data_IF_508866040551
#
_entry.id   IF_508866040551
#
_cell.length_a   1.000
_cell.length_b   1.000
_cell.length_c   1.000
_cell.angle_alpha   90.00
_cell.angle_beta   90.00
_cell.angle_gamma   90.00
#
_symmetry.space_group_name_H-M   'P 1'
#
loop_
_entity.id
_entity.type
_entity.pdbx_description
1 polymer ?
#
# COMPACT_ATOMS: atom_id res chain seq x y z
N UNK A 1 -30.23 6.57 -10.25
CA UNK A 1 -29.79 5.04 -10.16
C UNK A 1 -28.57 5.23 -10.11
N UNK A 2 -28.39 4.49 -9.07
CA UNK A 2 -26.78 3.79 -7.86
C UNK A 2 -25.94 3.55 -9.35
N UNK A 3 -24.81 4.18 -9.92
CA UNK A 3 -23.75 3.98 -10.86
C UNK A 3 -22.74 3.02 -9.89
N UNK A 4 -22.60 3.05 -8.52
CA UNK A 4 -21.84 2.54 -7.65
C UNK A 4 -22.56 0.91 -7.59
N UNK A 5 -23.22 0.58 -7.34
CA UNK A 5 -24.21 -0.86 -7.42
C UNK A 5 -23.69 -1.41 -9.19
N UNK A 6 -23.47 -0.55 -9.96
CA UNK A 6 -23.09 -1.39 -11.43
C UNK A 6 -21.59 -1.64 -11.49
N UNK A 7 -21.12 -0.62 -10.68
CA UNK A 7 -19.30 -0.58 -10.80
C UNK A 7 -18.60 -1.77 -9.75
N UNK A 8 -19.27 -1.91 -8.21
CA UNK A 8 -19.44 -3.02 -7.79
C UNK A 8 -19.61 -4.36 -8.62
N UNK A 9 -20.73 -4.82 -8.91
CA UNK A 9 -21.11 -5.76 -10.01
C UNK A 9 -20.27 -5.82 -11.24
N UNK A 10 -20.11 -5.20 -11.71
CA UNK A 10 -18.54 -4.87 -12.88
C UNK A 10 -17.05 -5.26 -12.47
N UNK A 11 -17.09 -4.71 -11.33
CA UNK A 11 -15.08 -5.48 -10.90
C UNK A 11 -15.29 -6.31 -10.24
N UNK A 12 -16.07 -7.21 -9.78
CA UNK A 12 -16.53 -8.60 -9.06
C UNK A 12 -16.76 -9.71 -10.05
N UNK A 13 -17.46 -9.17 -11.15
CA UNK A 13 -16.98 -10.42 -12.39
C UNK A 13 -15.60 -10.35 -13.48
N UNK A 14 -14.90 -8.68 -13.52
CA UNK A 14 -13.82 -8.92 -13.72
C UNK A 14 -12.80 -9.57 -12.75
N UNK A 15 -12.91 -9.21 -11.64
CA UNK A 15 -11.77 -9.99 -10.59
C UNK A 15 -11.95 -12.03 -10.63
N UNK A 16 -13.04 -11.83 -10.59
CA UNK A 16 -13.56 -13.70 -11.13
C UNK A 16 -12.61 -14.16 -11.90
N UNK A 17 -12.59 -13.83 -12.97
CA UNK A 17 -12.17 -13.60 -14.44
C UNK A 17 -10.07 -13.64 -14.58
N UNK A 18 -9.93 -12.45 -13.24
CA UNK A 18 -8.04 -12.54 -13.26
C UNK A 18 -8.13 -13.83 -12.42
N UNK A 19 -8.77 -14.33 -11.39
CA UNK A 19 -8.56 -15.50 -10.46
C UNK A 19 -8.68 -16.66 -11.39
N UNK A 20 -9.35 -17.01 -12.10
CA UNK A 20 -10.00 -18.02 -12.88
C UNK A 20 -8.32 -18.12 -13.78
N UNK A 21 -8.05 -17.23 -14.08
CA UNK A 21 -7.18 -17.01 -15.47
C UNK A 21 -5.22 -17.31 -14.62
N UNK A 22 -5.68 -16.63 -13.17
CA UNK A 22 -4.37 -17.23 -12.67
C UNK A 22 -4.55 -18.94 -12.45
N UNK A 23 -5.72 -19.21 -11.98
CA UNK A 23 -5.71 -20.69 -11.72
C UNK A 23 -5.16 -21.56 -13.08
N UNK A 24 -6.10 -21.58 -14.34
CA UNK A 24 -6.11 -21.36 -15.22
C UNK A 24 -4.48 -22.12 -15.71
N UNK A 25 -3.51 -20.76 -15.51
CA UNK A 25 -2.13 -21.29 -15.45
C UNK A 25 -1.45 -21.72 -15.04
N UNK A 26 -1.90 -21.48 -13.77
CA UNK A 26 -1.42 -22.59 -12.63
C UNK A 26 -1.42 -23.95 -12.87
N UNK A 27 -2.52 -24.34 -13.08
CA UNK A 27 -3.01 -25.52 -13.09
C UNK A 27 -2.05 -26.13 -15.03
N UNK A 28 -1.78 -25.39 -15.61
CA UNK A 28 -1.01 -25.42 -16.83
C UNK A 28 0.43 -25.77 -16.36
N UNK A 29 1.16 -25.77 -15.37
CA UNK A 29 2.33 -25.28 -14.56
C UNK A 29 2.87 -24.33 -14.87
N UNK A 30 1.94 -22.77 -16.08
CA UNK A 30 2.65 -21.50 -16.01
C UNK A 30 2.81 -20.66 -14.91
N UNK A 31 3.43 -21.03 -14.02
CA UNK A 31 3.26 -20.17 -12.73
C UNK A 31 4.19 -19.00 -12.47
N UNK A 32 4.99 -18.55 -13.92
CA UNK A 32 5.40 -16.67 -13.99
C UNK A 32 4.54 -16.53 -14.98
N UNK A 33 3.99 -16.65 -16.06
CA UNK A 33 2.64 -15.92 -16.55
C UNK A 33 1.12 -16.05 -15.52
N UNK A 34 0.98 -16.98 -14.88
CA UNK A 34 0.08 -17.08 -13.27
C UNK A 34 0.40 -15.66 -12.97
N UNK A 35 1.87 -15.35 -12.29
CA UNK A 35 2.60 -14.46 -11.74
C UNK A 35 2.16 -13.17 -12.28
N UNK A 36 2.76 -12.70 -13.63
CA UNK A 36 2.42 -11.65 -14.08
C UNK A 36 0.85 -11.17 -14.48
N UNK A 37 0.55 -12.31 -14.47
CA UNK A 37 -1.56 -12.15 -14.78
C UNK A 37 -1.94 -11.55 -13.34
N UNK A 38 -1.47 -11.99 -12.34
CA UNK A 38 -2.17 -11.71 -11.07
C UNK A 38 -1.34 -10.14 -10.61
N UNK A 39 -0.55 -9.91 -11.10
CA UNK A 39 -0.03 -8.26 -11.03
C UNK A 39 -0.57 -7.30 -11.92
N UNK A 40 -1.05 -8.10 -12.71
CA UNK A 40 -2.12 -6.92 -13.77
C UNK A 40 -3.77 -6.52 -13.13
N UNK A 41 -3.91 -7.91 -12.86
CA UNK A 41 -4.85 -7.37 -12.03
C UNK A 41 -4.90 -6.23 -10.65
N UNK A 42 -3.65 -6.09 -10.11
CA UNK A 42 -3.77 -5.05 -8.65
C UNK A 42 -3.23 -3.70 -9.21
N UNK A 43 -2.50 -3.98 -10.52
CA UNK A 43 -2.20 -2.37 -11.02
C UNK A 43 -3.34 -1.79 -11.92
N UNK A 44 -4.61 -2.91 -11.97
CA UNK A 44 -5.89 -2.25 -13.11
C UNK A 44 -6.70 -1.47 -11.32
N UNK A 45 -6.70 -2.07 -10.65
CA UNK A 45 -7.65 -1.76 -9.56
C UNK A 45 -6.92 -0.42 -9.06
N UNK A 46 -5.78 0.25 -9.29
CA UNK A 46 -5.57 1.50 -8.58
C UNK A 46 -5.27 2.26 -10.14
N UNK A 47 -5.07 1.72 -11.24
CA UNK A 47 -5.73 2.59 -12.11
C UNK A 47 -7.21 3.38 -12.29
N UNK A 48 -8.06 2.14 -12.32
CA UNK A 48 -9.64 2.40 -12.22
C UNK A 48 -10.04 3.02 -11.16
N UNK A 49 -9.76 2.99 -9.66
CA UNK A 49 -9.29 4.00 -8.61
C UNK A 49 -9.01 5.69 -9.23
N UNK A 50 -8.10 5.53 -9.86
CA UNK A 50 -7.26 7.14 -10.49
C UNK A 50 -8.18 7.49 -11.39
N UNK A 51 -8.66 6.60 -12.40
CA UNK A 51 -9.55 6.87 -13.53
C UNK A 51 -11.24 7.33 -13.01
N UNK A 52 -11.55 7.24 -12.43
CA UNK A 52 -13.19 7.53 -11.78
C UNK A 52 -13.10 8.50 -11.60
N UNK A 53 -12.14 9.83 -10.99
CA UNK A 53 -12.23 10.87 -10.56
C UNK A 53 -11.02 11.95 -11.10
N UNK A 54 -11.70 12.91 -11.66
CA UNK A 54 -10.61 14.44 -12.66
C UNK A 54 -9.95 14.69 -11.42
N UNK A 55 -8.71 14.26 -11.59
CA UNK A 55 -7.84 14.41 -10.22
C UNK A 55 -7.39 16.08 -11.15
N UNK A 56 -7.69 17.20 -10.46
CA UNK A 56 -7.13 17.92 -11.34
C UNK A 56 -5.45 18.39 -11.25
N UNK A 57 -4.95 18.41 -12.36
CA UNK A 57 -3.58 18.55 -12.69
C UNK A 57 -2.56 19.57 -12.36
N UNK A 58 -1.86 20.03 -11.87
CA UNK A 58 -1.15 20.91 -11.57
C UNK A 58 -0.81 22.21 -12.45
N UNK A 59 -0.72 21.61 -13.79
CA UNK A 59 -0.54 22.85 -15.00
C UNK A 59 -1.66 22.41 -16.07
N UNK A 60 -1.80 23.73 -16.66
CA UNK A 60 -2.57 23.54 -18.05
C UNK A 60 -1.94 22.40 -19.05
N UNK A 61 -0.46 22.05 -19.29
CA UNK A 61 -0.09 21.17 -20.05
C UNK A 61 -0.51 19.67 -19.56
N UNK A 62 -0.31 19.30 -17.89
CA UNK A 62 -1.10 18.14 -17.84
C UNK A 62 -2.95 18.14 -17.77
N UNK A 63 -3.76 19.17 -18.07
CA UNK A 63 -4.80 19.26 -18.24
C UNK A 63 -5.32 18.14 -19.70
N UNK A 64 -4.53 18.98 -20.03
CA UNK A 64 -4.76 18.62 -22.10
C UNK A 64 -4.11 17.30 -22.19
N UNK A 65 -3.11 16.47 -21.40
CA UNK A 65 -2.70 15.50 -21.49
C UNK A 65 -3.83 14.70 -21.16
N UNK A 66 -4.15 14.94 -20.04
CA UNK A 66 -4.74 13.92 -19.14
C UNK A 66 -6.57 13.79 -19.91
N UNK A 67 -7.25 14.84 -21.02
CA UNK A 67 -8.13 15.08 -21.53
C UNK A 67 -7.67 13.89 -22.89
N UNK A 68 -6.50 14.09 -23.36
CA UNK A 68 -6.38 13.35 -24.79
C UNK A 68 -6.39 11.89 -23.99
N UNK A 69 -5.70 11.11 -23.13
CA UNK A 69 -5.55 10.07 -22.70
C UNK A 69 -7.13 9.71 -22.97
N UNK A 70 -8.07 10.20 -21.86
CA UNK A 70 -9.30 9.87 -21.46
C UNK A 70 -9.95 9.46 -23.14
N UNK A 71 -9.98 10.40 -23.78
CA UNK A 71 -10.81 10.28 -25.39
C UNK A 71 -10.01 9.00 -25.90
N UNK A 72 -8.86 8.46 -25.94
CA UNK A 72 -8.12 7.61 -26.31
C UNK A 72 -8.22 6.36 -25.73
N UNK A 73 -8.21 6.22 -24.33
CA UNK A 73 -9.00 5.16 -23.63
C UNK A 73 -10.27 4.94 -23.77
N UNK A 74 -11.57 5.91 -24.08
CA UNK A 74 -13.38 5.98 -24.00
C UNK A 74 -13.12 4.90 -25.73
N UNK A 75 -11.98 5.38 -26.81
CA UNK A 75 -12.15 4.17 -28.32
C UNK A 75 -11.91 3.28 -27.81
N UNK A 76 -11.19 2.78 -27.27
CA UNK A 76 -10.24 1.53 -27.13
C UNK A 76 -11.07 0.61 -26.48
N UNK A 77 -11.93 1.28 -25.12
CA UNK A 77 -13.16 0.55 -24.54
C UNK A 77 -14.48 0.14 -25.21
N UNK A 78 -14.99 1.71 -25.88
CA UNK A 78 -15.86 1.37 -27.17
C UNK A 78 -15.94 0.38 -28.24
N UNK A 79 -14.66 0.65 -28.67
CA UNK A 79 -14.72 -0.21 -30.00
C UNK A 79 -14.07 -2.07 -29.25
N UNK A 80 -13.60 -1.71 -28.38
CA UNK A 80 -13.54 -3.22 -27.25
C UNK A 80 -14.80 -3.94 -26.97
N UNK A 81 -16.25 -3.12 -26.61
CA UNK A 81 -17.45 -3.65 -26.17
C UNK A 81 -18.22 -3.39 -27.84
N UNK A 82 -18.00 -2.68 -28.56
CA UNK A 82 -18.28 -3.22 -30.00
C UNK A 82 -17.99 -4.81 -30.48
N UNK A 83 -16.82 -4.83 -30.46
CA UNK A 83 -15.77 -6.30 -31.10
C UNK A 83 -16.58 -7.53 -30.25
N UNK A 84 -16.83 -7.36 -28.89
CA UNK A 84 -17.47 -8.30 -28.24
C UNK A 84 -18.64 -8.35 -28.47
N UNK A 85 -19.49 -7.58 -28.99
CA UNK A 85 -21.15 -7.78 -29.81
C UNK A 85 -20.88 -7.86 -31.26
N UNK A 86 -20.28 -7.95 -31.45
CA UNK A 86 -20.58 -7.80 -33.29
C UNK A 86 -20.19 -8.95 -33.80
N UNK A 87 -21.18 -9.19 -34.90
CA UNK A 87 -21.55 -10.41 -35.98
C UNK A 87 -20.61 -11.13 -36.80
N UNK A 88 -19.94 -12.14 -37.32
CA UNK A 88 -19.01 -12.45 -37.64
C UNK A 88 -18.75 -11.91 -38.91
N UNK A 89 -19.40 -10.87 -39.49
CA UNK A 89 -19.25 -10.23 -40.96
C UNK A 89 -18.29 -9.13 -40.62
N UNK A 90 -18.72 -8.54 -39.55
CA UNK A 90 -18.10 -7.23 -38.71
C UNK A 90 -16.61 -7.37 -37.97
N UNK A 91 -16.32 -8.87 -37.58
CA UNK A 91 -15.52 -9.02 -36.52
C UNK A 91 -13.90 -8.30 -36.84
N UNK A 92 -13.86 -8.68 -37.93
CA UNK A 92 -12.25 -8.06 -38.60
C UNK A 92 -12.31 -7.13 -38.82
N UNK A 93 -13.10 -6.17 -39.74
CA UNK A 93 -12.75 -4.69 -39.17
C UNK A 93 -12.78 -4.44 -38.15
N UNK A 94 -13.89 -4.32 -37.00
CA UNK A 94 -13.54 -4.02 -35.77
C UNK A 94 -12.74 -4.27 -34.95
N UNK A 95 -11.69 -5.93 -35.09
CA UNK A 95 -10.58 -6.00 -34.83
C UNK A 95 -9.52 -5.13 -35.42
N UNK A 96 -9.53 -5.03 -36.50
CA UNK A 96 -8.49 -3.86 -36.81
C UNK A 96 -8.59 -2.36 -36.55
N UNK A 97 -9.92 -2.18 -36.32
CA UNK A 97 -10.02 -0.85 -35.62
C UNK A 97 -9.37 -0.52 -34.11
N UNK A 98 -9.91 -1.89 -33.37
CA UNK A 98 -8.94 -2.12 -31.94
C UNK A 98 -7.46 -2.16 -31.87
N UNK A 99 -7.21 -2.79 -32.86
CA UNK A 99 -5.72 -3.02 -32.71
C UNK A 99 -5.24 -1.61 -33.22
N UNK A 100 -5.58 -0.88 -34.12
CA UNK A 100 -5.61 0.62 -33.97
C UNK A 100 -5.39 1.72 -32.80
N UNK A 101 -6.73 1.54 -32.14
CA UNK A 101 -6.74 2.33 -31.47
C UNK A 101 -5.59 1.64 -30.25
N UNK A 102 -5.72 0.61 -29.71
CA UNK A 102 -4.37 0.19 -28.48
C UNK A 102 -3.42 0.92 -29.43
N UNK A 103 -2.67 0.51 -30.45
CA UNK A 103 -1.42 1.09 -30.97
C UNK A 103 -1.22 2.61 -30.48
N UNK A 104 -2.21 3.36 -30.83
CA UNK A 104 -2.25 5.22 -31.09
C UNK A 104 -1.95 5.23 -29.07
N UNK A 105 -3.28 4.68 -28.32
CA UNK A 105 -3.03 4.70 -27.09
C UNK A 105 -1.98 4.30 -26.46
N UNK A 106 -1.42 2.91 -26.63
CA UNK A 106 0.19 2.82 -26.82
C UNK A 106 1.20 4.04 -26.58
N UNK A 107 1.01 4.05 -27.63
CA UNK A 107 2.15 5.33 -28.36
C UNK A 107 2.26 6.89 -27.79
N UNK A 108 0.93 7.15 -27.67
CA UNK A 108 0.43 7.99 -26.34
C UNK A 108 1.12 8.50 -25.23
N UNK A 109 1.08 6.89 -24.65
CA UNK A 109 1.39 6.49 -23.02
C UNK A 109 2.99 6.70 -23.18
N UNK A 110 3.76 6.23 -24.04
CA UNK A 110 5.05 5.97 -24.42
C UNK A 110 6.05 7.33 -24.46
N UNK A 111 4.94 8.49 -25.03
CA UNK A 111 5.16 9.78 -25.03
C UNK A 111 5.07 10.72 -24.27
N UNK A 112 3.71 10.38 -23.42
CA UNK A 112 3.33 10.84 -22.69
C UNK A 112 5.03 10.56 -21.06
N UNK A 113 4.95 9.13 -20.81
CA UNK A 113 6.72 9.06 -20.33
C UNK A 113 7.81 9.77 -20.20
N UNK A 114 8.15 9.77 -21.57
CA UNK A 114 9.45 10.67 -22.19
C UNK A 114 9.40 11.85 -21.63
N UNK A 115 7.89 12.94 -22.09
CA UNK A 115 7.95 14.03 -22.04
C UNK A 115 7.27 14.67 -20.24
N UNK A 116 6.88 13.53 -19.48
CA UNK A 116 6.48 13.53 -18.07
C UNK A 116 6.17 12.45 -17.86
N UNK A 117 7.40 11.87 -17.05
CA UNK A 117 7.20 10.46 -16.06
C UNK A 117 6.22 10.69 -14.51
N UNK A 118 6.20 11.85 -14.58
CA UNK A 118 5.13 11.64 -13.00
C UNK A 118 3.67 11.40 -13.78
N UNK A 119 3.65 12.83 -14.58
CA UNK A 119 2.25 12.35 -15.43
C UNK A 119 1.97 11.04 -15.92
N UNK A 120 2.67 9.94 -16.37
CA UNK A 120 2.62 8.70 -16.88
C UNK A 120 2.13 7.81 -16.02
N UNK A 121 2.44 8.30 -14.72
CA UNK A 121 2.35 6.83 -13.69
C UNK A 121 0.88 7.17 -13.21
N UNK A 122 0.60 8.08 -13.87
CA UNK A 122 -1.37 8.34 -13.71
C UNK A 122 -2.24 7.54 -14.14
N UNK A 123 -1.95 7.49 -15.13
CA UNK A 123 -1.90 6.94 -16.83
C UNK A 123 -2.00 5.44 -16.94
N UNK A 124 -0.93 5.00 -16.57
CA UNK A 124 -0.96 3.12 -16.76
C UNK A 124 0.43 3.25 -15.67
N UNK A 125 0.39 2.46 -14.68
CA UNK A 125 1.14 1.46 -13.90
C UNK A 125 1.69 0.32 -14.89
N UNK A 126 2.94 0.09 -15.69
CA UNK A 126 3.03 -0.96 -16.49
C UNK A 126 3.39 -1.91 -15.22
N UNK A 127 2.50 -3.51 -16.00
CA UNK A 127 2.98 -4.25 -14.99
C UNK A 127 4.35 -4.67 -15.04
N UNK A 128 5.05 -4.94 -13.87
CA UNK A 128 6.31 -5.63 -14.11
C UNK A 128 6.86 -6.76 -14.38
N UNK A 129 7.27 -7.32 -15.38
CA UNK A 129 8.08 -8.73 -15.85
C UNK A 129 8.94 -9.44 -14.16
N UNK A 130 9.09 -10.67 -14.11
CA UNK A 130 9.18 -11.01 -13.25
C UNK A 130 10.98 -10.97 -13.17
N UNK A 131 12.08 -11.17 -14.35
CA UNK A 131 13.08 -10.65 -14.57
C UNK A 131 13.35 -9.07 -13.93
N UNK A 132 12.33 -8.36 -14.43
CA UNK A 132 12.70 -6.71 -13.85
C UNK A 132 12.82 -6.84 -12.72
N UNK A 133 11.94 -7.56 -11.85
CA UNK A 133 11.62 -7.92 -10.42
C UNK A 133 12.84 -7.95 -9.87
N UNK A 134 13.37 -9.22 -9.87
CA UNK A 134 14.43 -9.96 -9.44
C UNK A 134 15.78 -9.30 -9.70
N UNK A 135 16.00 -8.25 -10.64
CA UNK A 135 16.85 -6.97 -10.08
C UNK A 135 17.21 -6.05 -9.65
N UNK A 136 15.56 -6.04 -9.23
CA UNK A 136 15.86 -4.83 -8.05
C UNK A 136 15.77 -5.69 -6.58
N UNK A 137 16.18 -6.69 -6.54
CA UNK A 137 16.34 -7.95 -4.97
C UNK A 137 17.83 -8.04 -5.04
N UNK A 138 18.49 -7.54 -3.82
CA UNK A 138 19.75 -8.35 -3.45
C UNK A 138 19.62 -9.33 -2.89
N UNK A 139 20.50 -10.31 -2.82
CA UNK A 139 21.22 -10.94 -2.34
C UNK A 139 19.92 -11.74 -0.51
N UNK A 140 20.05 -11.00 -0.21
CA UNK A 140 19.42 -11.06 1.41
C UNK A 140 18.17 -10.77 1.07
N UNK A 141 17.67 -10.34 0.24
CA UNK A 141 15.99 -10.02 0.23
C UNK A 141 15.15 -10.84 -0.68
N UNK A 142 14.02 -11.10 -0.21
CA UNK A 142 13.13 -11.96 -0.99
C UNK A 142 11.72 -11.82 -0.80
N UNK A 143 10.51 -11.80 -2.15
CA UNK A 143 9.06 -11.42 -1.99
C UNK A 143 8.64 -12.80 -1.50
N UNK A 144 7.34 -12.10 -0.94
CA UNK A 144 6.36 -13.20 -1.24
C UNK A 144 4.73 -12.47 -1.45
N UNK A 145 4.50 -13.06 -2.52
CA UNK A 145 3.36 -12.15 -3.37
C UNK A 145 2.47 -13.11 -2.85
N UNK A 146 1.26 -12.87 -2.72
CA UNK A 146 0.07 -13.80 -2.27
C UNK A 146 -1.02 -13.68 -3.33
N UNK A 147 -1.68 -14.49 -3.40
CA UNK A 147 -3.04 -14.36 -4.60
C UNK A 147 -3.55 -15.32 -3.42
N UNK A 148 -5.21 -14.66 -3.45
CA UNK A 148 -6.44 -15.80 -2.73
C UNK A 148 -7.21 -15.89 -3.92
N UNK A 149 -7.36 -17.31 -3.96
CA UNK A 149 -8.69 -18.02 -4.90
C UNK A 149 -10.04 -18.11 -4.18
N UNK A 150 -10.84 -19.08 -4.51
CA UNK A 150 -12.21 -19.13 -3.66
C UNK A 150 -11.57 -20.10 -2.73
N UNK A 151 -10.87 -21.02 -3.12
CA UNK A 151 -10.64 -22.18 -2.15
C UNK A 151 -9.05 -22.98 -1.90
N UNK A 152 -8.18 -22.16 -2.72
CA UNK A 152 -6.51 -22.25 -2.44
C UNK A 152 -6.15 -20.97 -2.53
N UNK A 153 -4.63 -20.75 -1.59
CA UNK A 153 -4.18 -19.42 -1.84
C UNK A 153 -2.97 -20.10 -2.18
N UNK A 154 -1.73 -18.76 -3.35
CA UNK A 154 -1.52 -19.07 -3.69
C UNK A 154 -0.32 -18.08 -3.32
N UNK A 155 0.79 -18.39 -3.15
CA UNK A 155 2.41 -17.62 -2.81
C UNK A 155 2.74 -17.97 -3.73
N UNK A 156 3.58 -16.73 -4.41
CA UNK A 156 5.12 -16.86 -4.84
C UNK A 156 6.22 -16.51 -3.96
N UNK A 157 7.21 -17.38 -4.20
CA UNK A 157 8.16 -16.97 -3.28
C UNK A 157 9.17 -16.34 -4.86
N UNK A 158 10.15 -15.20 -4.78
CA UNK A 158 10.35 -15.05 -5.38
C UNK A 158 12.04 -14.06 -4.89
N UNK A 159 13.28 -14.41 -5.13
CA UNK A 159 14.56 -14.06 -5.02
C UNK A 159 15.39 -13.40 -6.28
N UNK A 160 16.59 -12.66 -5.97
CA UNK A 160 17.15 -12.26 -7.23
C UNK A 160 17.64 -13.24 -8.30
N UNK A 161 17.71 -14.53 -8.16
CA UNK A 161 17.74 -16.04 -9.19
C UNK A 161 16.58 -17.49 -8.97
N UNK A 162 15.61 -17.16 -7.76
CA UNK A 162 15.00 -18.05 -7.86
C UNK A 162 13.51 -17.60 -7.62
N UNK A 163 12.71 -18.08 -8.56
CA UNK A 163 11.10 -18.38 -8.40
C UNK A 163 10.06 -19.30 -7.97
N UNK A 164 9.52 -19.89 -6.91
CA UNK A 164 8.93 -20.67 -6.87
C UNK A 164 7.29 -20.28 -6.32
N UNK A 165 6.63 -21.10 -6.79
CA UNK A 165 5.05 -21.19 -6.36
C UNK A 165 4.89 -22.16 -5.24
N UNK A 166 4.05 -21.67 -4.73
CA UNK A 166 3.25 -22.91 -3.27
C UNK A 166 2.06 -22.21 -3.45
N UNK A 167 1.31 -23.78 -3.35
CA UNK A 167 -0.54 -23.44 -3.23
C UNK A 167 -0.73 -24.14 -1.86
N UNK A 168 -1.57 -23.73 -1.76
CA UNK A 168 -1.96 -24.43 -0.19
C UNK A 168 -3.67 -24.38 -0.27
N UNK A 169 -3.96 -24.95 -0.15
CA UNK A 169 -5.80 -25.43 -0.15
C UNK A 169 -6.17 -25.07 1.45
N UNK A 170 -6.85 -24.14 0.94
CA UNK A 170 -7.82 -23.54 1.73
C UNK A 170 -8.50 -22.47 1.29
N UNK A 171 -10.00 -22.76 1.78
CA UNK A 171 -11.11 -21.75 1.53
C UNK A 171 -11.01 -20.28 2.09
N UNK A 172 -11.46 -19.02 1.27
CA UNK A 172 -11.22 -18.05 1.20
C UNK A 172 -11.72 -17.64 2.13
N UNK A 173 -12.77 -18.00 2.46
CA UNK A 173 -14.29 -18.16 3.90
C UNK A 173 -13.32 -18.03 4.92
N UNK A 174 -12.27 -19.61 5.25
CA UNK A 174 -12.06 -19.68 6.08
C UNK A 174 -10.86 -18.56 6.42
N UNK A 175 -10.20 -18.26 5.47
CA UNK A 175 -8.91 -17.12 5.98
C UNK A 175 -9.76 -16.34 6.20
N UNK A 176 -11.07 -15.58 5.97
CA UNK A 176 -11.84 -14.38 6.03
C UNK A 176 -11.99 -14.64 7.95
N UNK A 177 -12.48 -15.52 8.15
CA UNK A 177 -13.27 -15.92 9.64
C UNK A 177 -12.16 -16.07 10.72
N UNK A 178 -11.12 -16.90 10.24
CA UNK A 178 -9.72 -17.01 11.37
C UNK A 178 -9.25 -15.64 11.41
N UNK A 179 -8.75 -14.30 10.28
CA UNK A 179 -8.52 -13.57 10.01
C UNK A 179 -9.27 -12.54 11.13
N UNK A 180 -10.60 -12.37 10.98
CA UNK A 180 -11.13 -11.63 11.53
C UNK A 180 -11.28 -12.12 13.20
N UNK A 181 -11.20 -12.96 13.69
CA UNK A 181 -11.50 -13.66 14.94
C UNK A 181 -10.21 -13.47 15.70
N UNK A 182 -8.92 -13.75 14.92
CA UNK A 182 -7.53 -13.05 15.22
C UNK A 182 -7.32 -11.91 15.44
N UNK A 183 -7.86 -11.19 14.67
CA UNK A 183 -7.81 -9.84 14.82
C UNK A 183 -8.50 -8.99 15.85
N UNK A 184 -10.14 -9.40 16.14
CA UNK A 184 -10.60 -9.03 17.19
C UNK A 184 -10.09 -9.53 18.26
N UNK A 185 -9.38 -10.57 18.82
CA UNK A 185 -8.49 -10.96 20.09
C UNK A 185 -7.20 -10.50 20.29
N UNK A 186 -6.92 -10.21 18.94
CA UNK A 186 -5.56 -9.19 18.88
C UNK A 186 -5.84 -7.73 19.54
N UNK A 187 -6.83 -7.20 19.01
CA UNK A 187 -7.33 -6.00 19.69
C UNK A 187 -8.19 -6.19 21.14
N UNK A 188 -8.39 -7.02 21.64
CA UNK A 188 -8.89 -7.29 22.64
C UNK A 188 -8.14 -7.88 24.08
N UNK A 189 -6.56 -8.23 23.55
CA UNK A 189 -5.60 -8.74 24.20
C UNK A 189 -5.94 -10.05 24.86
N UNK A 190 -6.83 -10.66 23.79
CA UNK A 190 -7.31 -12.02 24.57
C UNK A 190 -6.22 -13.07 23.66
N UNK A 191 -6.26 -14.35 23.95
CA UNK A 191 -5.41 -15.50 23.48
C UNK A 191 -6.07 -15.81 22.10
N UNK A 192 -4.69 -15.77 21.51
CA UNK A 192 -4.34 -15.95 19.72
C UNK A 192 -3.88 -17.19 18.80
N UNK A 193 -3.48 -17.92 19.96
CA UNK A 193 -2.38 -19.00 19.42
C UNK A 193 -3.52 -20.01 18.42
N UNK A 194 -4.72 -20.09 18.82
CA UNK A 194 -5.49 -21.22 17.63
C UNK A 194 -5.32 -20.59 16.15
N UNK A 195 -5.53 -18.78 15.61
CA UNK A 195 -5.52 -18.20 14.81
C UNK A 195 -4.40 -18.17 14.06
N UNK A 196 -3.70 -18.04 15.30
CA UNK A 196 -2.08 -17.55 14.90
C UNK A 196 -1.09 -19.13 14.03
N UNK A 197 -1.74 -20.03 14.88
CA UNK A 197 -1.20 -21.04 14.29
C UNK A 197 -1.96 -21.66 13.05
N UNK A 198 -3.01 -21.13 12.64
CA UNK A 198 -3.80 -21.61 11.62
C UNK A 198 -3.38 -21.04 10.55
N UNK A 199 -3.73 -19.49 10.84
CA UNK A 199 -2.58 -18.83 9.70
C UNK A 199 -1.19 -18.60 9.31
N UNK A 200 -0.70 -19.01 10.54
CA UNK A 200 1.07 -18.92 10.12
C UNK A 200 1.27 -20.80 9.30
N UNK A 201 0.37 -21.56 9.65
CA UNK A 201 0.06 -22.46 8.74
C UNK A 201 -0.53 -22.75 7.24
N UNK A 202 -0.82 -21.28 7.20
CA UNK A 202 -1.39 -21.49 5.65
C UNK A 202 -0.51 -20.09 4.95
N UNK A 203 0.06 -19.54 5.48
CA UNK A 203 0.59 -17.94 4.99
C UNK A 203 2.12 -18.32 4.88
N UNK A 204 3.11 -19.11 5.74
CA UNK A 204 4.26 -19.15 6.50
C UNK A 204 4.63 -20.40 6.21
N UNK A 205 4.24 -21.33 6.98
CA UNK A 205 5.37 -22.88 6.73
C UNK A 205 5.12 -22.92 5.65
N UNK A 206 4.36 -23.05 4.43
CA UNK A 206 4.66 -23.76 3.33
C UNK A 206 5.52 -23.22 2.31
N UNK A 207 5.90 -21.95 2.68
CA UNK A 207 7.10 -21.22 1.81
C UNK A 207 8.38 -20.79 3.07
N UNK A 208 8.27 -21.71 4.08
CA UNK A 208 9.29 -21.83 5.33
C UNK A 208 11.04 -21.66 4.77
N UNK A 209 11.01 -22.88 3.90
CA UNK A 209 12.46 -23.50 3.40
C UNK A 209 12.72 -22.70 2.51
N UNK A 210 12.10 -21.83 1.58
CA UNK A 210 12.30 -21.13 0.40
C UNK A 210 12.59 -19.69 0.91
N UNK A 211 12.67 -19.21 1.77
CA UNK A 211 12.69 -17.91 3.05
C UNK A 211 14.21 -18.06 3.53
N UNK A 212 15.07 -19.23 3.42
CA UNK A 212 16.10 -19.64 4.31
C UNK A 212 17.41 -18.46 3.21
N UNK A 213 18.44 -17.98 3.99
CA UNK A 213 19.09 -17.43 3.67
C UNK A 213 18.64 -15.72 3.54
N UNK A 214 17.56 -15.57 3.27
CA UNK A 214 16.91 -13.86 3.53
C UNK A 214 17.25 -13.58 5.18
N UNK A 215 17.65 -11.84 4.83
CA UNK A 215 17.46 -11.41 6.06
C UNK A 215 16.18 -10.31 5.94
N UNK A 216 15.91 -9.82 4.80
CA UNK A 216 14.72 -9.51 4.58
C UNK A 216 13.39 -10.22 3.69
N UNK A 217 12.33 -9.84 4.19
CA UNK A 217 10.86 -10.24 3.40
C UNK A 217 10.04 -9.17 2.96
N UNK A 218 9.76 -8.76 1.70
CA UNK A 218 8.87 -8.15 1.03
C UNK A 218 7.42 -8.94 0.94
N UNK A 219 6.71 -8.23 1.67
CA UNK A 219 5.06 -8.92 1.66
C UNK A 219 4.11 -8.20 0.87
N UNK A 220 3.54 -8.88 -0.54
CA UNK A 220 2.74 -8.22 -1.08
C UNK A 220 1.46 -9.31 -1.07
N UNK A 221 0.80 -8.73 -0.06
CA UNK A 221 -0.37 -9.16 0.44
C UNK A 221 -1.82 -9.15 -0.62
N UNK A 222 -2.76 -9.70 -0.84
CA UNK A 222 -4.16 -9.67 -1.65
C UNK A 222 -5.41 -9.93 -0.72
N UNK A 223 -6.34 -9.31 -1.09
CA UNK A 223 -7.55 -9.01 -0.66
C UNK A 223 -7.31 -8.88 1.02
N UNK A 224 -8.29 -9.16 1.57
CA UNK A 224 -7.70 -9.71 3.08
C UNK A 224 -6.62 -9.75 4.00
N UNK A 225 -6.01 -10.12 3.40
CA UNK A 225 -4.93 -10.08 3.83
C UNK A 225 -3.79 -8.93 4.07
N UNK A 226 -4.16 -8.10 3.28
CA UNK A 226 -3.68 -6.91 3.54
C UNK A 226 -3.78 -6.53 4.93
N UNK A 227 -4.73 -7.02 5.88
CA UNK A 227 -4.92 -6.44 7.53
C UNK A 227 -4.32 -7.86 8.08
N UNK A 228 -3.55 -8.45 7.67
CA UNK A 228 -2.61 -9.50 8.09
C UNK A 228 -1.48 -8.95 8.95
N UNK A 229 -1.21 -8.93 10.21
CA UNK A 229 0.09 -8.59 10.71
C UNK A 229 1.21 -9.89 10.39
N UNK A 230 1.55 -9.61 9.99
CA UNK A 230 2.55 -10.67 9.19
C UNK A 230 3.91 -10.82 10.46
N UNK A 231 4.17 -9.37 10.96
CA UNK A 231 4.95 -9.47 12.18
C UNK A 231 4.86 -10.55 12.70
N UNK A 232 3.49 -10.70 13.15
CA UNK A 232 3.25 -11.39 14.84
C UNK A 232 2.74 -12.94 13.81
N UNK A 233 3.55 -13.53 12.96
CA UNK A 233 3.15 -15.01 12.54
C UNK A 233 4.16 -15.70 12.87
N UNK A 234 4.44 -17.17 12.62
CA UNK A 234 5.36 -18.09 13.26
C UNK A 234 5.71 -18.86 12.01
N UNK A 235 7.26 -18.60 12.35
CA UNK A 235 8.28 -19.15 11.78
C UNK A 235 9.49 -20.03 12.63
N UNK A 236 9.21 -21.39 12.28
CA UNK A 236 9.57 -22.72 13.05
C UNK A 236 8.79 -22.22 14.83
N UNK A 237 9.90 -22.00 15.52
CA UNK A 237 9.71 -22.31 17.11
C UNK A 237 9.32 -20.44 17.25
N UNK A 238 9.61 -19.73 16.68
CA UNK A 238 9.50 -18.45 16.72
C UNK A 238 8.58 -17.26 15.75
N UNK A 239 8.42 -16.07 16.21
CA UNK A 239 7.87 -15.32 15.12
C UNK A 239 8.97 -15.27 14.32
N UNK A 240 7.84 -14.66 13.05
CA UNK A 240 8.96 -14.22 11.96
C UNK A 240 10.24 -13.28 11.88
N UNK A 241 9.68 -11.89 12.68
CA UNK A 241 10.44 -11.13 13.36
C UNK A 241 11.50 -11.37 13.76
N UNK A 242 11.81 -12.60 14.77
CA UNK A 242 13.19 -13.20 15.58
C UNK A 242 14.35 -13.62 14.00
N UNK A 243 13.74 -13.48 12.75
CA UNK A 243 15.31 -14.03 12.39
C UNK A 243 14.54 -12.78 10.61
N UNK A 244 13.53 -12.18 10.28
CA UNK A 244 13.24 -11.85 9.19
C UNK A 244 12.69 -10.33 9.54
N UNK A 245 13.37 -8.99 8.70
CA UNK A 245 12.95 -8.04 8.44
C UNK A 245 11.89 -7.87 7.30
N UNK A 246 10.66 -6.72 7.97
CA UNK A 246 9.26 -7.13 7.09
C UNK A 246 9.09 -5.89 6.81
N UNK A 247 9.11 -5.80 4.82
CA UNK A 247 8.53 -4.50 4.40
C UNK A 247 7.62 -4.94 3.98
N UNK A 248 6.21 -4.47 3.47
CA UNK A 248 5.18 -4.36 2.71
C UNK A 248 5.16 -3.52 1.30
N UNK A 249 4.48 -4.20 0.02
CA UNK A 249 4.16 -3.19 -1.20
C UNK A 249 2.76 -3.49 -1.37
N UNK A 250 2.21 -2.56 -2.29
CA UNK A 250 1.06 -2.82 -2.84
C UNK A 250 0.78 -4.09 -3.95
N UNK A 251 1.72 -4.35 -4.73
CA UNK A 251 2.64 -4.94 -5.80
C UNK A 251 3.93 -4.28 -6.27
N UNK A 252 4.23 -5.90 -7.21
CA UNK A 252 5.61 -5.75 -7.57
C UNK A 252 6.10 -4.54 -8.01
N UNK A 253 4.98 -3.82 -8.97
CA UNK A 253 4.98 -2.56 -9.72
C UNK A 253 5.68 -1.30 -8.52
N UNK A 254 4.65 -1.34 -7.87
CA UNK A 254 4.65 0.07 -6.66
C UNK A 254 6.23 -0.43 -6.47
N UNK A 255 6.57 -1.44 -6.01
CA UNK A 255 8.71 -1.68 -5.42
C UNK A 255 9.20 -0.67 -6.56
N UNK A 256 9.29 -1.09 -8.00
CA UNK A 256 10.12 -0.13 -9.03
C UNK A 256 9.89 0.83 -9.12
N UNK A 257 8.10 1.70 -8.94
CA UNK A 257 8.26 2.88 -8.87
C UNK A 257 8.72 3.58 -7.75
N UNK A 258 8.65 3.19 -6.17
CA UNK A 258 9.48 3.58 -5.10
C UNK A 258 10.95 3.95 -5.39
N UNK A 259 11.55 2.80 -6.23
CA UNK A 259 12.98 2.58 -6.09
C UNK A 259 13.05 3.47 -7.37
N UNK A 260 12.73 3.81 -8.27
CA UNK A 260 13.25 4.65 -9.41
C UNK A 260 13.08 6.58 -8.53
N UNK A 261 12.07 6.31 -7.88
CA UNK A 261 12.02 7.41 -7.50
C UNK A 261 13.33 7.91 -6.15
N UNK A 262 13.14 6.94 -5.73
CA UNK A 262 14.22 7.24 -4.49
C UNK A 262 15.96 7.92 -5.09
N UNK A 263 15.95 6.73 -6.79
CA UNK A 263 17.39 7.47 -7.02
C UNK A 263 17.23 8.84 -7.68
N UNK A 264 16.32 9.28 -8.19
CA UNK A 264 16.01 10.72 -8.78
C UNK A 264 16.11 11.78 -7.83
N UNK A 265 15.57 11.44 -6.45
CA UNK A 265 15.57 12.37 -5.50
C UNK A 265 16.85 12.73 -4.41
N UNK A 266 16.76 14.14 -4.58
CA UNK A 266 17.87 15.20 -3.37
C UNK A 266 17.37 14.53 -2.01
N UNK A 267 17.71 13.87 -1.35
CA UNK A 267 17.78 13.79 0.25
C UNK A 267 17.45 15.16 0.65
N UNK A 268 16.31 15.14 1.30
CA UNK A 268 16.06 16.07 2.35
C UNK A 268 16.27 15.93 3.93
N UNK A 269 17.03 16.47 4.73
CA UNK A 269 17.32 16.26 5.97
C UNK A 269 16.20 16.78 7.35
N UNK A 270 15.72 17.97 6.66
CA UNK A 270 14.88 17.86 7.68
C UNK A 270 13.34 16.56 7.84
N UNK A 271 13.07 17.12 9.11
CA UNK A 271 12.49 16.50 9.89
C UNK A 271 10.89 17.02 10.41
N UNK A 272 9.71 16.93 9.97
CA UNK A 272 8.46 17.33 10.47
C UNK A 272 7.84 16.28 11.64
N UNK A 273 7.55 16.68 12.65
CA UNK A 273 6.48 16.36 13.16
C UNK A 273 5.02 17.13 13.78
N UNK A 274 4.21 16.26 13.35
CA UNK A 274 2.92 16.76 13.60
C UNK A 274 2.14 15.72 14.78
N UNK A 275 1.48 16.64 15.80
CA UNK A 275 0.91 15.93 16.43
C UNK A 275 -0.03 16.74 17.59
N UNK A 276 -1.21 15.87 17.97
CA UNK A 276 -2.32 16.70 18.50
C UNK A 276 -2.86 17.88 18.05
N UNK A 277 -3.40 17.57 16.38
CA UNK A 277 -3.69 19.30 16.06
C UNK A 277 -5.28 19.16 16.84
N UNK A 278 -5.56 20.28 16.98
CA UNK A 278 -6.41 20.65 17.74
C UNK A 278 -7.90 20.77 16.98
N UNK A 279 -8.95 20.21 17.22
CA UNK A 279 -9.44 19.45 15.94
C UNK A 279 -11.50 20.67 16.63
N UNK A 280 -10.94 21.31 17.64
CA UNK A 280 -12.30 21.94 17.94
C UNK A 280 -12.96 21.28 18.94
N UNK A 281 -12.63 20.31 19.89
CA UNK A 281 -13.47 19.69 20.58
C UNK A 281 -12.15 18.79 21.64
N UNK A 282 -12.55 19.05 23.23
CA UNK A 282 -11.58 18.28 23.97
C UNK A 282 -11.38 16.89 23.94
N UNK A 283 -12.95 16.37 23.47
CA UNK A 283 -13.38 14.78 23.63
C UNK A 283 -12.03 14.16 22.04
N UNK A 284 -11.84 14.77 21.32
CA UNK A 284 -10.86 14.69 20.47
C UNK A 284 -9.11 14.81 20.61
N UNK A 285 -9.10 15.06 21.84
CA UNK A 285 -7.45 15.65 22.35
C UNK A 285 -6.88 14.44 22.50
N UNK A 286 -5.84 14.41 21.86
CA UNK A 286 -4.46 13.33 21.92
C UNK A 286 -3.30 13.83 22.70
N UNK A 287 -3.35 14.11 23.69
CA UNK A 287 -1.66 14.06 24.70
C UNK A 287 -0.69 13.77 24.43
N UNK A 288 -0.94 12.06 23.60
CA UNK A 288 -0.30 11.26 24.14
C UNK A 288 0.47 11.63 22.71
N UNK A 289 -0.14 11.92 21.56
CA UNK A 289 0.60 11.94 20.13
C UNK A 289 1.01 13.21 19.87
N UNK A 290 0.95 14.46 21.16
CA UNK A 290 1.53 15.66 20.51
C UNK A 290 3.01 15.48 21.76
N UNK A 291 3.38 14.48 22.70
CA UNK A 291 4.16 14.07 23.63
C UNK A 291 5.33 13.13 22.37
N UNK A 292 4.64 12.58 22.04
CA UNK A 292 5.23 11.76 20.88
C UNK A 292 5.65 12.82 19.59
N UNK A 293 5.00 13.74 19.10
CA UNK A 293 5.74 14.52 18.31
C UNK A 293 6.82 15.01 18.92
N UNK A 294 6.95 15.62 19.84
CA UNK A 294 7.79 16.75 20.97
C UNK A 294 8.87 15.91 20.95
N UNK A 295 9.28 14.71 21.16
CA UNK A 295 9.79 13.34 21.34
C UNK A 295 10.90 13.17 19.86
N UNK A 296 10.54 13.53 19.58
CA UNK A 296 11.19 13.21 17.13
C UNK A 296 12.40 14.12 17.92
N UNK A 297 12.05 15.25 18.63
CA UNK A 297 13.56 16.13 19.09
C UNK A 297 14.83 15.39 19.46
N UNK A 298 14.51 14.12 20.43
CA UNK A 298 15.14 13.16 20.89
C UNK A 298 16.68 12.57 19.83
N UNK A 299 15.56 12.34 18.26
CA UNK A 299 16.41 11.54 17.41
C UNK A 299 17.22 12.26 16.53
N UNK A 300 16.10 13.44 16.12
CA UNK A 300 16.56 14.77 15.21
C UNK A 300 16.35 15.89 15.77
N UNK A 301 17.54 16.67 16.68
CA UNK A 301 17.30 17.69 17.49
C UNK A 301 16.82 19.04 16.61
N UNK A 302 17.26 18.76 15.30
CA UNK A 302 16.52 19.81 14.53
C UNK A 302 15.40 19.64 14.25
N UNK A 303 14.51 18.90 14.59
CA UNK A 303 13.10 18.80 13.52
C UNK A 303 12.24 19.62 13.99
N UNK A 304 11.23 20.15 13.18
CA UNK A 304 9.69 21.09 12.68
C UNK A 304 9.10 20.51 14.05
N UNK A 305 8.85 20.47 14.77
CA UNK A 305 7.29 20.38 15.73
C UNK A 305 6.41 21.57 15.71
N UNK A 306 5.07 20.79 14.98
CA UNK A 306 4.01 21.23 14.70
C UNK A 306 2.86 20.72 15.69
N UNK A 307 2.35 21.62 16.68
CA UNK A 307 0.74 21.10 17.11
C UNK A 307 -0.26 22.09 17.55
N UNK A 308 -1.36 21.81 17.97
CA UNK A 308 -2.47 22.11 17.93
C UNK A 308 -2.84 22.79 17.32
N UNK A 309 -3.38 24.12 17.81
CA UNK A 309 -4.32 24.95 16.57
C UNK A 309 -3.02 25.66 15.18
N UNK A 310 -1.38 25.31 15.63
CA UNK A 310 -0.78 25.75 14.51
C UNK A 310 -0.85 24.70 13.75
N UNK A 311 -1.34 23.06 13.62
CA UNK A 311 -1.14 22.10 12.77
C UNK A 311 -2.16 22.10 11.88
N UNK A 312 -2.52 23.26 11.23
CA UNK A 312 -3.56 23.40 10.58
C UNK A 312 -3.44 22.97 9.17
N UNK A 313 -4.49 22.53 8.37
CA UNK A 313 -4.41 21.94 6.36
C UNK A 313 -3.63 22.82 5.62
N UNK A 314 -4.03 23.99 5.76
CA UNK A 314 -3.18 24.84 4.70
C UNK A 314 -2.12 24.91 5.31
N UNK A 315 -1.11 24.94 6.04
CA UNK A 315 0.13 25.12 6.87
C UNK A 315 0.77 24.06 6.45
N UNK A 316 0.33 22.48 6.48
CA UNK A 316 0.59 21.58 6.06
C UNK A 316 1.04 21.06 4.72
N UNK A 317 -0.29 21.45 3.97
CA UNK A 317 -0.31 21.52 2.53
C UNK A 317 1.03 22.44 1.70
N UNK A 318 1.02 23.32 2.18
CA UNK A 318 2.22 24.77 1.60
C UNK A 318 3.70 23.93 2.17
N UNK A 319 3.91 23.18 3.13
CA UNK A 319 5.17 23.44 3.92
C UNK A 319 5.29 21.57 3.84
N UNK A 320 4.82 20.92 3.36
CA UNK A 320 5.19 19.01 3.88
C UNK A 320 5.98 18.89 2.55
N UNK A 321 6.28 19.69 1.59
CA UNK A 321 7.03 19.37 0.42
C UNK A 321 8.66 19.56 0.94
N UNK A 322 8.99 20.17 1.44
CA UNK A 322 10.09 20.71 1.83
C UNK A 322 11.21 19.61 2.69
N UNK A 323 10.70 18.61 2.97
CA UNK A 323 10.88 17.61 4.59
C UNK A 323 11.11 15.81 4.09
N UNK A 324 11.92 15.23 4.12
CA UNK A 324 12.29 14.48 4.20
C UNK A 324 11.86 12.92 4.82
N UNK A 325 12.10 13.62 6.27
CA UNK A 325 10.94 12.85 7.58
C UNK A 325 9.83 13.37 7.94
N UNK A 326 9.02 12.67 7.82
CA UNK A 326 7.18 13.39 8.10
C UNK A 326 6.36 12.37 8.84
N UNK A 327 6.40 12.94 10.54
CA UNK A 327 5.53 12.22 11.16
C UNK A 327 4.30 12.93 11.54
N UNK A 328 3.47 11.92 11.63
CA UNK A 328 1.83 12.55 12.05
C UNK A 328 0.99 11.71 12.86
N UNK A 329 1.25 11.96 14.12
CA UNK A 329 0.43 12.04 15.27
C UNK A 329 -1.08 12.76 15.07
N UNK A 330 -1.89 12.22 14.38
CA UNK A 330 -3.03 12.91 14.75
C UNK A 330 -4.17 12.06 14.64
N UNK A 331 -5.43 12.23 14.73
CA UNK A 331 -6.65 11.18 14.40
C UNK A 331 -6.94 10.85 12.68
N UNK A 332 -7.28 9.71 12.53
CA UNK A 332 -7.53 9.16 10.91
C UNK A 332 -8.67 8.60 10.70
N UNK A 333 -8.95 9.12 9.68
CA UNK A 333 -10.91 8.81 9.85
C UNK A 333 -10.77 8.16 7.86
N UNK A 334 -11.61 6.92 7.91
CA UNK A 334 -11.26 5.97 6.88
C UNK A 334 -12.87 6.26 6.74
N UNK A 335 -13.12 6.33 5.43
CA UNK A 335 -14.42 6.38 4.55
C UNK A 335 -14.61 4.88 3.52
N UNK A 336 -15.69 3.76 3.99
CA UNK A 336 -15.61 2.93 3.30
C UNK A 336 -16.29 2.94 1.64
N UNK A 337 -16.95 4.02 2.15
CA UNK A 337 -18.02 3.94 0.98
C UNK A 337 -17.47 4.90 -0.25
N UNK A 338 -16.30 5.74 -0.16
CA UNK A 338 -15.82 7.20 -0.34
C UNK A 338 -14.43 7.05 0.13
N UNK A 339 -13.70 6.26 -0.01
CA UNK A 339 -12.00 6.25 0.16
C UNK A 339 -11.11 7.45 -0.13
N UNK A 340 -11.48 7.90 -0.99
CA UNK A 340 -10.81 9.48 -1.74
C UNK A 340 -11.45 10.70 -0.43
N UNK A 341 -12.44 10.05 0.26
CA UNK A 341 -12.70 10.76 1.77
C UNK A 341 -11.92 10.35 2.96
N UNK A 342 -11.37 9.44 2.60
CA UNK A 342 -10.62 9.16 3.76
C UNK A 342 -9.28 9.92 4.42
N UNK A 343 -8.99 10.24 5.05
CA UNK A 343 -8.37 11.65 5.56
C UNK A 343 -7.47 11.40 7.04
N UNK A 344 -6.62 12.46 6.82
CA UNK A 344 -5.58 12.70 8.18
C UNK A 344 -6.24 13.68 8.60
N UNK A 345 -6.88 14.13 9.66
CA UNK A 345 -7.14 14.98 10.75
C UNK A 345 -6.55 15.83 11.25
N UNK A 346 -6.24 17.43 10.17
CA UNK A 346 -5.47 18.65 11.01
C UNK A 346 -6.40 19.44 11.77
N UNK A 347 -5.72 20.38 11.88
CA UNK A 347 -6.90 21.35 12.89
C UNK A 347 -7.56 22.50 11.41
N UNK A 348 -8.53 22.87 11.60
CA UNK A 348 -9.13 24.04 10.62
C UNK A 348 -8.97 24.83 11.00
N UNK A 349 -8.52 26.22 9.41
CA UNK A 349 -8.44 27.11 9.52
C UNK A 349 -9.45 28.25 8.76
N UNK A 350 -9.15 29.49 8.23
CA UNK A 350 -10.18 30.02 7.50
C UNK A 350 -10.00 29.52 6.25
N UNK A 351 -8.68 28.88 5.59
CA UNK A 351 -9.25 28.53 4.18
C UNK A 351 -9.75 27.01 4.41
N UNK A 352 -9.79 26.28 5.62
CA UNK A 352 -9.93 24.77 5.21
C UNK A 352 -10.41 24.14 6.40
N UNK A 353 -11.06 23.19 6.00
CA UNK A 353 -11.88 22.30 7.21
C UNK A 353 -10.92 21.54 8.22
N UNK A 354 -9.69 21.31 7.70
CA UNK A 354 -8.88 20.39 8.80
C UNK A 354 -8.75 19.18 7.89
N UNK A 355 -9.44 18.37 7.21
CA UNK A 355 -9.19 17.36 6.87
C UNK A 355 -8.52 17.03 5.37
N UNK A 356 -7.18 16.77 5.51
CA UNK A 356 -5.99 16.17 4.43
C UNK A 356 -6.98 15.19 4.10
N UNK A 357 -7.55 14.96 3.21
CA UNK A 357 -7.72 14.10 2.14
C UNK A 357 -7.00 13.50 1.19
N UNK A 358 -7.41 11.86 0.95
CA UNK A 358 -6.74 10.82 0.45
C UNK A 358 -6.50 11.71 -1.14
N UNK A 359 -7.68 12.79 -1.21
CA UNK A 359 -7.87 13.74 -2.89
C UNK A 359 -7.06 14.38 -2.33
N UNK A 360 -6.92 15.18 -1.61
CA UNK A 360 -5.71 16.38 -0.97
C UNK A 360 -4.69 16.01 -1.56
N UNK A 361 -4.29 14.58 -0.97
CA UNK A 361 -2.97 14.29 -0.68
C UNK A 361 -2.58 14.30 -2.15
N UNK A 362 -3.31 13.55 -3.21
CA UNK A 362 -2.63 13.32 -4.63
C UNK A 362 -2.28 14.33 -5.11
N UNK A 363 -3.27 15.73 -5.06
CA UNK A 363 -2.43 16.96 -5.45
C UNK A 363 -1.29 17.50 -4.71
N UNK A 364 -0.67 16.77 -3.52
CA UNK A 364 0.46 17.40 -3.43
C UNK A 364 1.99 17.10 -3.92
N UNK A 365 2.99 17.70 -3.65
CA UNK A 365 4.29 17.07 -4.27
C UNK A 365 4.93 17.30 -2.79
N UNK A 366 5.47 15.61 -2.38
CA UNK A 366 5.52 15.43 -1.33
C UNK A 366 7.11 14.84 -1.36
N UNK A 367 8.15 15.52 -1.09
CA UNK A 367 10.07 15.05 -0.93
C UNK A 367 10.52 14.03 0.02
N UNK A 368 9.32 13.16 0.45
CA UNK A 368 9.71 12.59 1.63
C UNK A 368 10.03 11.34 1.65
N UNK A 369 10.81 10.86 1.89
CA UNK A 369 11.82 9.38 2.23
C UNK A 369 10.75 8.75 2.80
N UNK A 370 10.56 9.12 3.86
CA UNK A 370 9.63 7.96 5.09
C UNK A 370 8.67 9.29 5.49
N UNK A 371 7.20 8.85 5.57
CA UNK A 371 6.03 9.62 6.32
C UNK A 371 5.41 8.36 7.56
N UNK A 372 6.02 8.61 8.83
CA UNK A 372 5.05 7.81 9.81
C UNK A 372 3.81 8.42 10.36
N UNK A 373 2.72 7.40 9.75
CA UNK A 373 1.38 7.64 10.26
C UNK A 373 1.17 7.22 11.53
N UNK A 374 0.80 7.90 12.88
CA UNK A 374 0.87 7.20 13.91
C UNK A 374 -0.50 7.91 14.23
N UNK A 375 -1.46 7.46 13.52
CA UNK A 375 -2.66 8.01 13.52
C UNK A 375 -3.51 6.52 13.60
N UNK A 376 -4.38 7.08 14.43
CA UNK A 376 -5.44 5.37 15.13
C UNK A 376 -6.28 5.35 13.61
N UNK A 377 -6.25 4.19 13.27
CA UNK A 377 -7.03 3.27 12.25
C UNK A 377 -6.80 4.14 10.27
N UNK A 378 -5.30 4.70 10.21
CA UNK A 378 -5.28 5.03 8.88
C UNK A 378 -4.84 3.42 8.34
N UNK A 379 -4.59 2.55 8.42
CA UNK A 379 -4.90 1.15 7.54
C UNK A 379 -6.22 0.32 8.24
N UNK A 380 -7.43 0.57 8.10
CA UNK A 380 -8.60 0.22 8.91
C UNK A 380 -10.23 0.76 7.89
N UNK A 381 -10.03 0.39 7.00
CA UNK A 381 -11.49 0.19 6.36
C UNK A 381 -11.91 -1.32 6.66
N UNK A 382 -13.46 -1.53 6.72
CA UNK A 382 -13.90 -2.64 6.63
C UNK A 382 -13.03 -3.35 5.12
N UNK A 383 -13.10 -4.77 4.84
CA UNK A 383 -12.95 -4.84 3.70
C UNK A 383 -13.81 -5.46 2.96
N UNK A 384 -13.88 -4.22 1.69
CA UNK A 384 -14.83 -3.81 0.90
C UNK A 384 -14.07 -4.50 -0.49
N UNK A 385 -13.52 -5.95 -1.06
CA UNK A 385 -12.73 -6.11 -1.96
C UNK A 385 -11.25 -5.86 -1.62
N UNK A 386 -10.89 -5.65 -0.63
CA UNK A 386 -9.12 -6.44 -0.23
C UNK A 386 -7.93 -5.45 -0.87
N UNK A 387 -8.57 -4.48 -1.23
CA UNK A 387 -7.16 -3.50 -2.47
C UNK A 387 -7.18 -2.04 -1.39
N UNK A 388 -8.34 -1.83 -0.36
CA UNK A 388 -8.60 -0.58 -0.06
C UNK A 388 -8.00 0.29 1.13
N UNK A 389 -7.51 -1.05 1.77
CA UNK A 389 -6.73 -0.54 2.74
C UNK A 389 -5.51 0.39 2.64
N UNK A 390 -5.45 0.19 1.40
CA UNK A 390 -4.36 1.15 0.56
C UNK A 390 -4.44 2.89 0.08
N UNK A 391 -5.77 3.09 0.35
CA UNK A 391 -6.00 4.19 0.40
C UNK A 391 -5.34 5.92 0.37
N UNK A 392 -4.76 5.87 1.58
CA UNK A 392 -3.73 6.66 2.64
C UNK A 392 -2.44 6.85 1.87
N UNK A 393 -1.95 5.67 2.24
CA UNK A 393 -0.96 4.64 1.76
C UNK A 393 -0.16 5.08 0.28
N UNK A 394 -1.01 4.62 -0.53
CA UNK A 394 -1.24 4.98 -2.07
C UNK A 394 -1.16 6.34 -2.21
N UNK A 395 -1.95 7.11 -1.86
CA UNK A 395 -2.22 8.82 -2.03
C UNK A 395 -0.74 9.43 -1.53
N UNK A 396 -0.01 9.14 -0.43
CA UNK A 396 1.50 9.29 -0.26
C UNK A 396 2.75 9.26 -1.53
N UNK A 397 2.45 7.29 -1.57
CA UNK A 397 3.21 7.27 -2.13
C UNK A 397 3.37 7.85 -3.93
N UNK A 398 2.02 8.30 -4.35
CA UNK A 398 2.30 8.71 -5.20
C UNK A 398 2.23 9.84 -5.17
N UNK A 399 2.10 10.85 -4.10
CA UNK A 399 2.38 12.04 -4.01
C UNK A 399 3.92 12.50 -4.13
N UNK A 400 4.65 11.43 -3.77
CA UNK A 400 6.23 11.15 -3.92
C UNK A 400 6.92 10.32 -2.81
N UNK A 401 6.20 10.18 -1.88
CA UNK A 401 6.95 9.44 -0.90
C UNK A 401 7.08 8.24 -1.02
N UNK A 402 8.36 7.29 -0.53
CA UNK A 402 9.30 6.51 -0.77
C UNK A 402 8.78 5.35 0.33
N UNK A 403 8.28 5.48 1.22
CA UNK A 403 8.24 4.84 2.44
C UNK A 403 6.92 5.34 3.28
N UNK A 404 6.48 4.26 3.94
CA UNK A 404 5.27 4.77 5.18
C UNK A 404 4.95 3.84 6.37
N UNK A 405 5.42 4.25 7.25
CA UNK A 405 5.18 3.52 8.32
C UNK A 405 3.96 3.84 8.76
N UNK A 406 2.64 2.89 9.07
CA UNK A 406 1.17 2.85 9.63
C UNK A 406 1.04 1.84 10.12
N UNK A 407 -0.30 1.73 10.93
CA UNK A 407 -0.82 0.76 11.93
C UNK A 407 -1.75 0.26 10.88
N UNK A 408 -2.12 -1.11 11.42
CA UNK A 408 -3.10 -2.16 11.20
C UNK A 408 -4.41 -1.89 12.05
N UNK A 409 -4.36 -1.55 13.30
CA UNK A 409 -5.39 -1.12 14.52
C UNK A 409 -4.73 -0.06 15.24
N UNK A 410 -5.97 0.20 15.90
CA UNK A 410 -5.49 1.51 17.21
C UNK A 410 -4.97 0.06 18.09
N UNK A 411 -3.66 0.92 17.98
CA UNK A 411 -2.32 0.21 18.79
C UNK A 411 -2.63 1.37 20.18
N UNK A 412 -2.00 0.37 21.42
CA UNK A 412 -1.40 1.11 22.93
C UNK A 412 -0.42 2.13 22.46
N UNK A 413 -1.15 3.31 22.95
CA UNK A 413 -0.49 4.99 22.66
C UNK A 413 0.92 4.69 23.56
N UNK A 414 1.07 4.38 24.74
CA UNK A 414 2.41 3.82 25.09
C UNK A 414 3.39 3.02 24.83
N UNK A 415 2.79 1.84 24.33
CA UNK A 415 3.97 0.93 23.53
C UNK A 415 3.99 1.30 22.25
N UNK A 416 3.02 2.49 21.46
CA UNK A 416 3.34 3.15 19.93
C UNK A 416 4.27 3.92 20.21
N UNK A 417 4.44 4.64 21.37
CA UNK A 417 5.73 5.54 21.64
C UNK A 417 6.95 5.22 22.00
N UNK A 418 6.75 4.00 22.83
CA UNK A 418 8.04 3.20 22.85
C UNK A 418 8.83 2.48 21.77
N UNK A 419 7.67 1.99 20.45
CA UNK A 419 7.99 1.44 19.40
C UNK A 419 8.70 2.51 18.53
N UNK A 420 7.77 3.93 18.29
CA UNK A 420 8.52 4.97 17.06
C UNK A 420 9.72 5.06 17.73
N UNK A 421 9.90 5.79 19.45
CA UNK A 421 11.32 5.73 19.56
C UNK A 421 12.55 5.13 19.36
N UNK A 422 11.82 3.70 19.63
CA UNK A 422 12.91 2.72 19.00
C UNK A 422 13.33 2.36 17.51
N UNK A 423 12.36 2.58 16.98
CA UNK A 423 12.60 2.45 15.47
C UNK A 423 13.10 3.65 15.28
N UNK A 424 13.40 5.05 15.48
CA UNK A 424 13.83 6.20 15.02
C UNK A 424 15.26 5.91 15.29
N UNK A 425 15.27 5.67 16.47
CA UNK A 425 16.78 5.46 17.08
C UNK A 425 17.56 4.25 16.15
N UNK A 426 16.98 3.40 15.73
CA UNK A 426 17.33 2.58 14.80
C UNK A 426 17.72 2.27 13.95
N UNK A 427 17.30 3.89 13.01
CA UNK A 427 17.42 4.30 11.78
C UNK A 427 18.81 4.38 11.50
N UNK A 428 19.57 4.73 12.35
CA UNK A 428 20.95 5.28 12.14
C UNK A 428 21.60 4.04 11.90
N UNK A 429 22.43 4.00 10.75
CA UNK A 429 23.10 2.91 10.24
C UNK A 429 22.51 1.65 10.29
N UNK A 430 20.84 1.61 9.73
CA UNK A 430 20.34 0.32 9.18
C UNK A 430 19.75 0.77 8.68
N UNK A 431 18.87 -0.69 7.43
CA UNK A 431 17.88 -0.03 6.50
C UNK A 431 16.41 0.06 7.53
N UNK A 432 15.09 0.63 7.13
CA UNK A 432 14.29 0.69 7.89
C UNK A 432 13.17 -0.55 8.06
N UNK A 433 13.38 -1.58 7.10
CA UNK A 433 12.81 -2.65 7.75
C UNK A 433 13.59 -3.20 9.12
N UNK A 434 14.88 -3.38 8.91
CA UNK A 434 15.36 -3.90 10.02
C UNK A 434 15.47 -3.22 11.38
N UNK A 435 15.66 -1.42 10.58
CA UNK A 435 14.76 -0.67 12.30
C UNK A 435 13.58 -1.04 13.26
N UNK A 436 12.74 -1.27 12.28
CA UNK A 436 11.22 -1.38 12.30
C UNK A 436 11.23 -3.06 13.35
N UNK A 437 12.21 -3.84 12.54
CA UNK A 437 11.83 -4.90 13.46
C UNK A 437 12.44 -5.08 14.76
N UNK A 438 13.58 -4.62 14.75
CA UNK A 438 14.27 -4.32 16.31
C UNK A 438 13.50 -3.40 17.39
N UNK A 439 12.99 -2.41 16.60
CA UNK A 439 12.10 -1.74 17.37
C UNK A 439 10.79 -2.59 18.07
N UNK A 440 10.74 -3.36 17.21
CA UNK A 440 9.42 -4.40 17.56
C UNK A 440 9.86 -5.85 18.40
N UNK A 441 10.92 -5.78 18.38
CA UNK A 441 11.77 -6.90 19.26
C UNK A 441 11.92 -6.19 20.62
N UNK A 442 12.09 -4.95 20.64
CA UNK A 442 12.32 -4.24 21.82
C UNK A 442 11.11 -4.06 22.89
N UNK A 443 10.40 -3.74 21.89
CA UNK A 443 8.45 -3.83 22.44
C UNK A 443 8.18 -4.95 23.32
N UNK A 444 8.30 -5.67 22.33
CA UNK A 444 8.28 -7.69 22.68
C UNK A 444 8.80 -7.80 23.76
N UNK A 445 10.09 -7.77 24.39
CA UNK A 445 10.58 -7.86 25.65
C UNK A 445 10.02 -7.30 26.24
N UNK A 446 9.24 -6.19 26.41
CA UNK A 446 8.30 -5.70 27.76
C UNK A 446 6.95 -6.18 28.02
N UNK A 447 6.44 -6.42 26.39
CA UNK A 447 5.33 -6.46 26.01
C UNK A 447 4.97 -7.49 25.54
N UNK A 448 4.70 -8.88 25.95
CA UNK A 448 4.84 -10.16 25.37
C UNK A 448 2.94 -10.36 23.91
N UNK A 449 1.93 -9.54 24.31
CA UNK A 449 1.07 -9.66 23.65
C UNK A 449 1.59 -9.19 22.06
N UNK A 450 1.06 -9.64 21.03
CA UNK A 450 1.79 -9.16 19.52
C UNK A 450 0.60 -7.74 19.61
N UNK A 451 -0.49 -7.59 19.89
CA UNK A 451 -1.10 -6.37 20.00
C UNK A 451 -0.01 -4.90 20.07
N UNK A 452 0.54 -5.15 21.05
CA UNK A 452 1.25 -4.42 21.50
C UNK A 452 2.83 -3.76 20.65
N UNK A 453 2.75 -4.64 19.87
CA UNK A 453 4.13 -4.61 18.71
C UNK A 453 4.38 -4.56 17.63
N UNK A 454 3.14 -5.85 16.87
CA UNK A 454 2.91 -6.17 15.77
C UNK A 454 1.99 -5.18 14.65
N UNK A 455 2.04 -4.07 15.31
CA UNK A 455 0.43 -3.49 14.80
C UNK A 455 1.09 -2.20 13.38
N UNK A 456 2.52 -2.10 13.80
CA UNK A 456 2.92 -0.99 12.70
C UNK A 456 2.92 -1.83 11.95
N UNK A 457 3.69 -1.43 10.39
CA UNK A 457 4.45 -1.84 9.15
C UNK A 457 4.92 -0.95 8.29
N UNK A 458 5.81 -1.25 7.86
CA UNK A 458 6.53 -0.26 6.84
C UNK A 458 5.84 -0.93 5.22
N UNK A 459 5.75 0.19 4.44
CA UNK A 459 5.42 -0.26 3.41
C UNK A 459 5.84 0.84 2.21
N UNK A 460 6.26 0.26 1.11
CA UNK A 460 7.14 0.82 -0.30
C UNK A 460 8.56 0.35 -0.17
N UNK A 461 9.40 1.36 -0.14
CA UNK A 461 10.69 0.73 -0.19
C UNK A 461 11.44 0.22 1.32
N UNK A 462 12.57 -0.91 0.92
CA UNK A 462 12.49 -1.51 2.54
C UNK A 462 14.11 -0.19 3.05
N UNK A 463 14.78 0.30 1.89
CA UNK A 463 16.36 0.73 2.00
C UNK A 463 16.63 2.31 3.02
#
# INVERSE_FOLDING_TARGET
>A
IKIEELQDGFLLDKQSLYDEMVRLLLDEGSAKDAFEFSERSRGRNFIDMLGSQKIQPGSEVDKAALEREEKLRATVETLGRRFAAAQPAEKQKLQDELADARRNYTQFIIGLRADNPQLSSFVSVPTMDLASLQKLLDAETKLVVYHVLPDELVAWVIGPESFNVVRTKVKRTEIVDVLGTYRRHLQRFDNISTEERMLSGWLIAPAESLLTGAKRVGIIPHRELHQMPFSATRLGNGYIIDKLALFYAPSASVIQYTFDRRKAHNKSEKVLAIGNPNLGSKSLDLPFAEKEASRIKWSFPDATVVTGSQATETWVAKNIGEYGIIHIASHGEYNEHLPLLSAVKLAPDSEDNGDLTTRKIFGLSIKADLIALSACQTGLGKVGNGDDIVGLNRAFVYAGTHEILSSLWRVDDVATAVLIKYFYRNMAGRDRAEALRQAQLEVRSQYRHPAYWAGLFLSGDWQ
#
